data_IF_402064210261
#
_entry.id   IF_402064210261
#
_cell.length_a   1.000
_cell.length_b   1.000
_cell.length_c   1.000
_cell.angle_alpha   90.00
_cell.angle_beta   90.00
_cell.angle_gamma   90.00
#
_symmetry.space_group_name_H-M   'P 1'
#
loop_
_entity.id
_entity.type
_entity.pdbx_description
1 polymer ?
#
# COMPACT_ATOMS: atom_id res chain seq x y z
N UNK A 1 10.82 -16.03 -1.76
CA UNK A 1 10.85 -15.15 -1.08
C UNK A 1 11.06 -16.06 -0.12
N UNK A 2 12.22 -15.70 0.39
CA UNK A 2 12.19 -16.68 2.24
C UNK A 2 12.33 -16.02 3.28
N UNK A 3 12.95 -14.61 3.49
CA UNK A 3 13.76 -14.34 4.63
C UNK A 3 12.09 -13.72 5.47
N UNK A 4 11.79 -13.18 4.77
CA UNK A 4 10.45 -12.11 5.35
C UNK A 4 8.70 -13.46 4.77
N UNK A 5 9.00 -14.33 4.59
CA UNK A 5 8.17 -15.56 4.13
C UNK A 5 6.62 -15.20 4.75
N UNK A 6 6.58 -15.08 6.00
CA UNK A 6 5.08 -14.93 7.20
C UNK A 6 4.99 -13.76 7.10
N UNK A 7 5.61 -12.71 6.38
CA UNK A 7 4.98 -11.18 6.14
C UNK A 7 4.02 -10.96 4.66
N UNK A 8 4.81 -11.41 4.37
CA UNK A 8 4.32 -11.32 2.89
C UNK A 8 3.35 -12.63 2.67
N UNK A 9 2.28 -12.82 2.22
CA UNK A 9 1.16 -13.61 1.79
C UNK A 9 0.21 -13.39 0.79
N UNK A 10 0.32 -14.31 -0.06
CA UNK A 10 -0.22 -14.00 -1.26
C UNK A 10 -1.93 -14.77 -0.52
N UNK A 11 -3.25 -13.63 -1.06
CA UNK A 11 -4.34 -13.26 -1.08
C UNK A 11 -4.90 -14.14 -1.86
N UNK A 12 -4.42 -13.95 -3.01
CA UNK A 12 -5.00 -14.47 -4.42
C UNK A 12 -4.14 -14.36 -5.40
N UNK A 13 -4.53 -15.26 -6.58
CA UNK A 13 -3.68 -15.62 -7.98
C UNK A 13 -4.59 -16.17 -8.95
N UNK A 14 -4.87 -15.82 -9.66
CA UNK A 14 -5.52 -15.99 -11.45
C UNK A 14 -4.99 -16.20 -12.51
N UNK A 15 -4.30 -16.65 -13.44
CA UNK A 15 -3.58 -16.53 -14.52
C UNK A 15 -2.44 -15.38 -14.11
N UNK A 16 -2.27 -14.46 -14.80
CA UNK A 16 -1.16 -13.64 -14.83
C UNK A 16 -1.53 -12.02 -13.37
N UNK A 17 -2.68 -12.08 -12.72
CA UNK A 17 -3.02 -11.54 -11.44
C UNK A 17 -2.52 -12.48 -10.00
N UNK A 18 -2.09 -11.60 -9.69
CA UNK A 18 -1.25 -11.81 -8.48
C UNK A 18 -1.67 -11.04 -7.07
N UNK A 19 -2.20 -11.12 -5.68
CA UNK A 19 -2.24 -10.36 -4.87
C UNK A 19 -1.97 -10.73 -3.78
N UNK A 20 -0.69 -9.64 -2.99
CA UNK A 20 -0.21 -10.23 -1.75
C UNK A 20 -0.52 -8.30 -0.43
N UNK A 21 -0.50 -9.37 0.63
CA UNK A 21 -0.54 -8.27 1.66
C UNK A 21 0.37 -8.37 2.32
N UNK A 22 1.12 -7.77 3.39
CA UNK A 22 2.24 -7.82 4.02
C UNK A 22 2.31 -6.69 5.04
N UNK A 23 3.13 -7.03 6.59
CA UNK A 23 2.86 -5.83 7.35
C UNK A 23 3.44 -4.88 7.13
N UNK A 24 4.48 -4.08 6.32
CA UNK A 24 5.31 -3.39 6.03
C UNK A 24 4.86 -1.84 6.54
N UNK A 25 5.37 -1.55 7.35
CA UNK A 25 4.94 -0.19 7.79
C UNK A 25 6.07 0.93 8.32
N UNK A 26 7.10 0.33 7.98
CA UNK A 26 8.35 1.43 8.36
C UNK A 26 9.02 1.41 7.21
N UNK A 27 9.57 2.29 6.32
CA UNK A 27 10.60 3.51 5.66
C UNK A 27 11.34 2.15 4.96
N UNK A 28 12.08 1.46 5.56
CA UNK A 28 13.22 0.85 5.30
C UNK A 28 12.50 -0.83 4.66
N UNK A 29 11.27 -1.52 5.68
CA UNK A 29 10.63 -2.48 5.34
C UNK A 29 9.66 -2.65 3.70
N UNK A 30 9.08 -1.07 3.93
CA UNK A 30 8.20 -0.73 2.94
C UNK A 30 9.22 -0.94 1.69
N UNK A 31 9.96 -0.06 1.49
CA UNK A 31 11.29 -0.03 0.82
C UNK A 31 11.47 -1.10 -0.11
N UNK A 32 11.77 -2.15 1.43
CA UNK A 32 12.38 -3.93 1.02
C UNK A 32 11.03 -4.98 -0.05
N UNK A 33 10.05 -4.62 0.49
CA UNK A 33 9.16 -5.42 0.42
C UNK A 33 8.43 -4.66 -0.97
N UNK A 34 8.20 -3.76 -1.14
CA UNK A 34 7.95 -3.02 -2.96
C UNK A 34 9.17 -3.65 -3.71
N UNK A 35 10.53 -3.31 -3.33
CA UNK A 35 11.30 -3.79 -4.89
C UNK A 35 11.07 -5.32 -4.68
N UNK A 36 11.49 -5.86 -3.63
CA UNK A 36 11.63 -7.41 -3.78
C UNK A 36 10.20 -8.10 -4.41
N UNK A 37 8.96 -6.88 -4.78
CA UNK A 37 8.38 -8.04 -5.49
C UNK A 37 8.30 -7.39 -6.92
N UNK A 38 8.65 -5.95 -7.22
CA UNK A 38 8.71 -5.78 -8.35
C UNK A 38 10.06 -6.50 -9.03
N UNK A 39 10.58 -7.05 -8.64
CA UNK A 39 11.75 -7.93 -9.03
C UNK A 39 11.57 -9.23 -9.67
N UNK A 40 10.40 -9.94 -8.66
CA UNK A 40 10.06 -10.97 -8.69
C UNK A 40 9.16 -11.13 -10.12
N UNK A 41 8.60 -9.74 -10.30
CA UNK A 41 7.42 -9.62 -11.01
C UNK A 41 7.63 -8.89 -12.46
N UNK A 42 8.97 -8.67 -12.17
CA UNK A 42 9.53 -7.47 -13.16
C UNK A 42 8.66 -6.80 -14.61
N UNK A 43 8.06 -8.06 -15.08
CA UNK A 43 7.56 -7.78 -16.45
C UNK A 43 6.00 -7.22 -16.47
N UNK A 44 5.60 -7.42 -14.76
CA UNK A 44 3.88 -7.35 -14.32
C UNK A 44 4.26 -5.92 -13.73
N UNK A 45 2.89 -5.13 -14.37
CA UNK A 45 2.69 -3.91 -13.59
C UNK A 45 2.44 -4.23 -11.99
N UNK A 46 2.64 -3.88 -11.15
CA UNK A 46 2.72 -3.58 -9.61
C UNK A 46 2.43 -2.64 -9.37
N UNK A 47 1.16 -2.69 -8.70
CA UNK A 47 0.52 -1.34 -8.08
C UNK A 47 0.70 -1.16 -6.72
N UNK A 48 1.90 -0.74 -5.42
CA UNK A 48 1.54 -1.01 -4.18
C UNK A 48 0.50 0.26 -3.63
N UNK A 49 0.13 -0.36 -2.86
CA UNK A 49 -0.90 0.46 -1.84
C UNK A 49 -0.31 0.21 -0.47
N UNK A 50 -0.15 1.39 0.11
CA UNK A 50 0.31 1.66 1.70
C UNK A 50 -0.80 2.27 2.50
N UNK A 51 -1.22 1.73 3.65
CA UNK A 51 -1.62 2.73 4.69
C UNK A 51 -0.57 3.23 6.33
N UNK A 52 -0.91 4.38 5.90
CA UNK A 52 0.08 5.19 7.25
C UNK A 52 -1.36 5.06 8.81
N UNK A 53 -0.87 4.34 9.45
CA UNK A 53 -1.48 3.46 10.62
C UNK A 53 -1.21 3.84 11.91
N UNK A 54 0.30 3.61 12.16
CA UNK A 54 1.07 3.23 13.41
C UNK A 54 0.97 4.88 13.74
N UNK A 55 1.48 5.18 15.35
CA UNK A 55 1.75 6.60 15.68
C UNK A 55 3.01 7.54 15.06
N UNK A 56 3.87 6.49 14.52
CA UNK A 56 4.92 7.24 13.82
C UNK A 56 5.13 7.55 12.93
N UNK A 57 3.94 6.85 11.99
CA UNK A 57 3.70 6.84 10.30
C UNK A 57 2.87 7.80 10.28
N UNK A 58 2.18 8.44 11.23
CA UNK A 58 1.00 9.67 11.08
C UNK A 58 1.70 11.01 11.48
N UNK A 59 2.89 11.07 12.22
CA UNK A 59 3.52 12.33 12.39
C UNK A 59 4.18 13.07 11.40
N UNK A 60 4.28 14.45 11.43
CA UNK A 60 4.49 14.97 9.71
C UNK A 60 5.76 15.09 10.19
N UNK A 61 6.50 14.77 11.08
CA UNK A 61 8.26 15.21 11.15
C UNK A 61 8.73 13.99 10.50
N UNK A 62 7.90 12.91 10.47
CA UNK A 62 8.61 11.39 10.45
C UNK A 62 8.15 11.21 9.01
N UNK A 63 7.05 11.88 8.24
CA UNK A 63 6.84 11.48 7.12
C UNK A 63 7.90 11.50 5.70
N UNK A 64 8.86 12.67 5.96
CA UNK A 64 10.16 12.64 5.16
C UNK A 64 11.00 11.21 4.90
N UNK A 65 10.65 10.38 6.06
CA UNK A 65 11.76 9.03 6.09
C UNK A 65 10.93 8.38 5.33
N UNK A 66 10.23 8.67 4.69
CA UNK A 66 9.58 7.59 3.59
C UNK A 66 9.69 7.89 2.32
N UNK A 67 10.51 9.02 2.01
CA UNK A 67 10.88 9.54 0.42
C UNK A 67 11.60 8.17 -0.58
N UNK A 68 10.82 8.02 -1.55
CA UNK A 68 11.34 7.07 -2.47
C UNK A 68 11.09 5.82 -2.19
N UNK A 69 10.05 4.94 -0.98
CA UNK A 69 9.59 3.91 -0.52
C UNK A 69 9.57 3.01 -1.14
N UNK A 70 8.12 4.01 -1.88
CA UNK A 70 7.31 3.05 -2.91
C UNK A 70 8.01 3.26 -4.54
N UNK A 71 9.03 4.26 -4.47
CA UNK A 71 9.13 4.59 -6.34
C UNK A 71 9.13 3.14 -7.14
N UNK A 72 9.72 2.21 -6.66
CA UNK A 72 9.59 0.69 -7.58
C UNK A 72 8.51 0.49 -7.72
N UNK A 73 7.09 0.57 -6.97
CA UNK A 73 5.96 0.05 -7.77
C UNK A 73 5.67 1.14 -9.28
N UNK A 74 4.79 0.39 -10.00
CA UNK A 74 4.82 1.13 -11.25
C UNK A 74 2.95 2.01 -10.67
N UNK A 75 2.48 1.69 -10.15
CA UNK A 75 1.50 2.66 -9.07
C UNK A 75 1.61 2.88 -7.96
N UNK A 76 1.77 3.91 -6.85
CA UNK A 76 1.70 4.03 -5.72
C UNK A 76 0.66 4.55 -4.92
N UNK A 77 -0.33 3.98 -3.86
CA UNK A 77 -1.02 4.68 -2.83
C UNK A 77 -0.71 4.72 -1.55
N UNK A 78 -1.11 5.63 -1.19
CA UNK A 78 -1.07 5.86 0.58
C UNK A 78 -2.16 6.39 1.05
N UNK A 79 -2.54 5.50 1.50
CA UNK A 79 -3.43 6.06 2.65
C UNK A 79 -3.88 5.84 4.32
N UNK A 80 -4.52 7.56 4.94
CA UNK A 80 -4.49 7.29 5.63
C UNK A 80 -5.94 8.53 6.21
N UNK A 81 -6.09 7.84 7.44
CA UNK A 81 -7.47 8.25 7.92
C UNK A 81 -7.17 9.44 9.12
N UNK A 82 -8.17 10.27 8.38
CA UNK A 82 -8.03 11.32 9.18
C UNK A 82 -8.62 11.77 10.62
N UNK A 83 -9.49 10.40 10.63
CA UNK A 83 -10.36 10.23 11.88
C UNK A 83 -8.83 9.60 12.89
N UNK A 84 -8.39 8.34 12.48
CA UNK A 84 -7.07 8.13 13.23
C UNK A 84 -6.13 8.64 13.74
N UNK A 85 -5.50 9.87 12.99
CA UNK A 85 -4.93 10.93 13.03
C UNK A 85 -5.56 11.75 14.43
N UNK A 86 -6.64 12.40 14.40
CA UNK A 86 -7.18 13.05 15.10
C UNK A 86 -7.34 12.20 17.12
N UNK A 87 -7.59 10.62 16.43
CA UNK A 87 -8.37 9.48 17.62
C UNK A 87 -6.71 9.86 18.72
N UNK A 88 -5.62 9.75 17.66
CA UNK A 88 -4.60 9.75 18.43
C UNK A 88 -3.87 11.26 18.49
N UNK A 89 -4.67 12.31 18.78
CA UNK A 89 -3.93 13.21 19.20
C UNK A 89 -2.81 14.25 18.22
N UNK A 90 -3.01 13.72 17.28
CA UNK A 90 -1.96 14.23 16.70
C UNK A 90 -1.96 15.26 15.42
N UNK A 91 -0.90 16.29 15.24
CA UNK A 91 -1.27 17.21 13.93
C UNK A 91 -2.18 16.82 13.20
N UNK A 92 -2.79 17.35 12.53
CA UNK A 92 -3.63 16.97 10.77
C UNK A 92 -2.74 17.05 9.88
N UNK A 93 -2.55 16.40 9.29
CA UNK A 93 -1.75 15.86 7.81
C UNK A 93 -2.29 16.24 6.72
N UNK A 94 -2.07 16.88 5.92
CA UNK A 94 -2.33 16.84 4.78
C UNK A 94 -2.23 15.85 3.11
N UNK A 95 -2.26 15.87 2.37
CA UNK A 95 -2.67 14.60 0.85
C UNK A 95 -1.30 15.34 0.42
N UNK A 96 -1.55 16.49 0.31
CA UNK A 96 0.12 17.32 -0.12
C UNK A 96 1.15 16.92 0.51
N UNK A 97 1.22 16.96 2.11
CA UNK A 97 2.17 16.55 3.01
C UNK A 97 2.44 15.31 2.76
N UNK A 98 1.88 14.73 2.51
CA UNK A 98 2.24 13.16 2.56
C UNK A 98 3.17 12.86 1.41
N UNK A 99 2.18 13.40 0.34
CA UNK A 99 2.78 13.22 -0.86
C UNK A 99 4.59 13.51 -1.39
N UNK A 100 4.40 14.55 -0.28
CA UNK A 100 5.78 15.46 -0.52
C UNK A 100 6.86 14.38 0.23
N UNK A 101 6.68 13.91 1.45
CA UNK A 101 6.78 12.69 2.57
C UNK A 101 7.78 11.61 1.49
N UNK A 102 6.61 10.95 0.62
CA UNK A 102 7.24 10.02 -0.61
C UNK A 102 7.67 10.28 -1.26
N UNK A 103 7.77 11.75 -1.81
CA UNK A 103 9.15 12.05 -2.68
C UNK A 103 8.01 12.38 -4.08
N UNK A 104 7.01 12.35 -3.58
CA UNK A 104 5.80 13.22 -5.12
C UNK A 104 5.59 12.06 -6.12
N UNK A 105 5.49 10.78 -6.01
CA UNK A 105 5.09 9.63 -6.94
C UNK A 105 4.71 8.82 -6.60
N UNK A 106 3.69 9.38 -5.91
CA UNK A 106 2.49 8.41 -5.01
C UNK A 106 1.19 9.33 -4.91
N UNK A 107 -0.03 8.66 -4.81
CA UNK A 107 -1.70 9.04 -4.97
C UNK A 107 -1.53 8.94 -3.25
N UNK A 108 -1.84 10.33 -3.26
CA UNK A 108 -2.57 9.83 -1.76
C UNK A 108 -4.26 9.88 -1.20
N UNK A 109 -4.48 9.08 -0.65
CA UNK A 109 -6.13 8.88 -0.44
C UNK A 109 -6.44 9.15 1.38
N UNK A 110 -7.54 9.37 1.66
CA UNK A 110 -7.88 9.54 3.01
C UNK A 110 -9.04 8.84 2.89
N UNK A 111 -9.73 8.23 2.12
CA UNK A 111 -11.29 7.41 2.42
C UNK A 111 -11.07 6.08 2.35
N UNK A 112 -11.22 4.94 2.03
CA UNK A 112 -11.14 3.38 1.84
C UNK A 112 -12.13 3.39 0.74
N UNK A 113 -13.22 4.05 0.63
CA UNK A 113 -13.81 4.23 -0.74
C UNK A 113 -13.06 4.92 -1.62
N UNK A 114 -12.18 5.27 -1.76
CA UNK A 114 -11.46 5.80 -2.86
C UNK A 114 -10.16 4.81 -2.84
N UNK A 115 -9.68 4.02 -2.25
CA UNK A 115 -9.06 3.07 -1.93
C UNK A 115 -9.69 1.79 -3.17
N UNK A 116 -10.57 1.87 -2.87
CA UNK A 116 -11.68 0.62 -3.06
C UNK A 116 -11.88 0.90 -4.77
N UNK A 117 -12.33 1.66 -4.74
CA UNK A 117 -12.96 2.53 -6.17
C UNK A 117 -11.69 2.43 -6.80
N UNK A 118 -10.51 2.99 -6.97
CA UNK A 118 -8.78 3.18 -7.26
C UNK A 118 -8.64 1.42 -8.14
N UNK A 119 -8.80 0.53 -6.94
CA UNK A 119 -8.66 -0.88 -7.05
C UNK A 119 -9.23 -1.90 -8.22
N UNK A 120 -10.79 -1.21 -8.25
CA UNK A 120 -11.89 -1.97 -8.59
C UNK A 120 -11.77 -1.54 -10.14
N UNK A 121 -10.93 0.10 -10.48
CA UNK A 121 -11.35 0.40 -11.84
C UNK A 121 -10.41 -0.08 -12.57
N UNK A 122 -9.06 -0.64 -11.96
CA UNK A 122 -8.16 -1.08 -12.85
C UNK A 122 -8.78 -2.67 -13.40
N UNK A 123 -7.44 -3.17 -14.53
CA UNK A 123 -7.79 -4.19 -15.27
C UNK A 123 -6.66 -4.81 -14.27
N UNK A 124 -6.56 -6.10 -13.79
CA UNK A 124 -5.90 -7.11 -13.54
C UNK A 124 -5.38 -7.97 -13.96
N UNK A 125 -4.83 -7.83 -15.68
CA UNK A 125 -4.38 -8.37 -16.31
C UNK A 125 -2.45 -8.29 -16.39
N UNK A 126 -2.13 -9.60 -15.98
CA UNK A 126 -0.66 -9.19 -16.11
C UNK A 126 0.05 -8.05 -14.86
N UNK A 127 -0.96 -8.13 -13.78
CA UNK A 127 -0.52 -7.26 -12.69
C UNK A 127 -0.31 -7.80 -11.56
N UNK A 128 0.22 -7.20 -10.70
CA UNK A 128 -0.04 -7.76 -9.18
C UNK A 128 -0.40 -6.38 -7.93
N UNK A 129 -1.39 -6.57 -7.77
CA UNK A 129 -1.48 -5.66 -6.17
C UNK A 129 -1.28 -6.30 -4.75
N UNK A 130 -0.20 -4.72 -4.26
CA UNK A 130 0.28 -5.19 -3.02
C UNK A 130 0.00 -4.51 -1.88
N UNK A 131 -0.60 -5.04 -1.18
CA UNK A 131 -1.03 -4.25 0.01
C UNK A 131 -0.81 -4.12 1.22
N UNK A 132 0.32 -3.38 1.66
CA UNK A 132 0.77 -3.13 2.86
C UNK A 132 0.39 -2.33 3.78
N UNK A 133 0.45 -2.73 5.26
CA UNK A 133 -0.28 -2.42 6.51
C UNK A 133 -0.05 -2.91 7.43
N UNK A 134 0.29 -2.29 8.90
CA UNK A 134 -0.03 -3.13 9.92
C UNK A 134 -1.46 -2.95 10.38
N UNK A 135 -2.61 -2.77 9.55
CA UNK A 135 -3.89 -3.03 9.86
C UNK A 135 -4.82 -3.36 8.78
N UNK A 136 -5.76 -2.86 8.02
CA UNK A 136 -6.74 -3.87 6.57
C UNK A 136 -7.11 -2.32 6.43
N UNK A 137 -6.34 -0.81 5.86
CA UNK A 137 -7.12 -0.04 5.32
C UNK A 137 -8.30 0.69 6.29
N UNK A 138 -8.33 0.47 7.50
CA UNK A 138 -9.58 0.50 7.81
C UNK A 138 -11.08 -0.13 7.37
N UNK A 139 -10.83 -1.55 7.22
CA UNK A 139 -11.65 -2.19 7.01
C UNK A 139 -11.89 -2.95 6.10
N UNK A 140 -10.23 -3.07 5.24
CA UNK A 140 -10.82 -3.40 3.72
C UNK A 140 -10.40 -5.16 3.87
N UNK A 141 -11.63 -5.63 3.55
CA UNK A 141 -11.33 -7.31 3.64
C UNK A 141 -10.51 -8.34 2.63
N UNK A 142 -9.12 -8.45 2.91
CA UNK A 142 -8.35 -8.75 1.76
C UNK A 142 -8.79 -9.95 1.42
N UNK A 143 -9.20 -10.81 1.64
CA UNK A 143 -9.40 -12.57 1.18
C UNK A 143 -10.64 -12.22 0.14
N UNK A 144 -12.00 -11.27 0.73
CA UNK A 144 -13.04 -10.62 -0.07
C UNK A 144 -12.76 -10.20 -1.43
N UNK A 145 -11.54 -9.18 -1.40
CA UNK A 145 -11.43 -8.07 -2.25
C UNK A 145 -10.46 -9.06 -3.71
N UNK A 146 -10.10 -10.12 -2.91
CA UNK A 146 -9.24 -11.06 -3.89
C UNK A 146 -9.97 -11.82 -4.87
N UNK A 147 -10.85 -12.32 -4.43
CA UNK A 147 -11.91 -12.94 -4.67
C UNK A 147 -12.13 -12.02 -5.91
N UNK A 148 -12.66 -10.95 -5.63
CA UNK A 148 -13.68 -9.79 -6.41
C UNK A 148 -12.71 -9.77 -7.66
N UNK A 149 -11.37 -9.59 -7.43
CA UNK A 149 -10.83 -9.15 -8.63
C UNK A 149 -10.32 -10.20 -9.20
N UNK A 150 -9.59 -11.57 -8.66
CA UNK A 150 -10.11 -12.93 -9.39
C UNK A 150 -10.76 -13.19 -10.73
N UNK A 151 -12.56 -12.89 -10.13
CA UNK A 151 -13.14 -12.93 -10.85
C UNK A 151 -14.08 -11.92 -11.43
N UNK A 152 -13.25 -10.86 -11.72
CA UNK A 152 -13.50 -9.55 -12.62
C UNK A 152 -12.53 -9.60 -13.67
#
# INVERSE_FOLDING_TARGET
FTGAGKRLQKVAEKGAFTMFKDFAHSPSKLKATTKAVKEQFAERHVVACMELHTFSSLKKEFLPHYKDAMKMADEAVVYYSPEVVKHKKLEPISKELVAEGFGGNVIVMNETEEVLQFIRSKKWNNAVLLMMSSGNFDGINYEALGEELSNG
#
